data_IF_652725613495
#
_entry.id   IF_652725613495
#
_cell.length_a   1.000
_cell.length_b   1.000
_cell.length_c   1.000
_cell.angle_alpha   90.00
_cell.angle_beta   90.00
_cell.angle_gamma   90.00
#
_symmetry.space_group_name_H-M   'P 1'
#
loop_
_entity.id
_entity.type
_entity.pdbx_description
1 polymer ?
#
# COMPACT_ATOMS: atom_id res chain seq x y z
N UNK A 1 -6.44 -5.10 -10.62
CA UNK A 1 -5.41 -3.91 -10.96
C UNK A 1 -6.54 -2.77 -11.34
N UNK A 2 -5.57 -1.45 -10.13
CA UNK A 2 -6.38 -0.64 -9.81
C UNK A 2 -5.43 0.50 -11.12
N UNK A 3 -5.87 2.00 -11.30
CA UNK A 3 -5.71 2.86 -11.85
C UNK A 3 -5.34 4.26 -11.00
N UNK A 4 -4.86 4.42 -9.63
CA UNK A 4 -4.45 5.74 -9.09
C UNK A 4 -4.22 6.84 -9.72
N UNK A 5 -5.35 8.07 -9.76
CA UNK A 5 -4.85 9.35 -10.38
C UNK A 5 -3.39 9.84 -9.84
N UNK A 6 -3.64 9.95 -8.55
CA UNK A 6 -1.86 10.17 -7.75
C UNK A 6 -0.52 9.50 -8.40
N UNK A 7 -1.06 8.37 -8.51
CA UNK A 7 0.26 7.57 -9.12
C UNK A 7 0.61 7.62 -10.51
N UNK A 8 -0.78 7.57 -11.67
CA UNK A 8 -0.51 8.01 -13.00
C UNK A 8 0.09 6.56 -13.41
N UNK A 9 -0.27 5.42 -12.69
CA UNK A 9 0.47 4.09 -12.87
C UNK A 9 -0.61 2.79 -12.20
N UNK A 10 -0.72 1.83 -12.91
CA UNK A 10 -1.27 0.80 -12.32
C UNK A 10 -0.90 0.31 -10.91
N UNK A 11 -2.21 0.01 -10.24
CA UNK A 11 -1.57 -0.42 -8.56
C UNK A 11 -2.04 -2.12 -8.39
N UNK A 12 -1.29 -2.80 -8.07
CA UNK A 12 -1.66 -4.07 -8.07
C UNK A 12 -2.89 -4.01 -6.63
N UNK A 13 -3.54 -4.91 -6.31
CA UNK A 13 -4.62 -5.33 -5.14
C UNK A 13 -4.95 -6.86 -5.37
N UNK A 14 -5.17 -7.77 -4.29
CA UNK A 14 -5.11 -8.91 -4.18
C UNK A 14 -6.20 -9.14 -3.60
N UNK A 15 -7.35 -8.50 -3.10
CA UNK A 15 -8.55 -8.29 -2.18
C UNK A 15 -9.90 -7.71 -2.66
N UNK A 16 -10.56 -7.45 -2.25
CA UNK A 16 -11.84 -6.88 -2.46
C UNK A 16 -11.80 -5.58 -2.11
N UNK A 17 -11.37 -5.59 -0.42
CA UNK A 17 -11.40 -4.70 0.64
C UNK A 17 -10.16 -3.20 -0.02
N UNK A 18 -9.11 -3.86 -0.31
CA UNK A 18 -8.25 -3.18 -1.06
C UNK A 18 -8.08 -2.02 -1.75
N UNK A 19 -9.22 -2.53 -2.82
CA UNK A 19 -10.03 -1.27 -4.05
C UNK A 19 -10.74 -0.33 -3.57
N UNK A 20 -11.30 -0.87 -1.98
CA UNK A 20 -12.00 0.50 -1.27
C UNK A 20 -11.16 1.56 -0.26
N UNK A 21 -10.12 1.37 0.02
CA UNK A 21 -9.03 1.52 0.38
C UNK A 21 -8.17 2.79 -0.27
N UNK A 22 -8.25 2.13 -1.76
CA UNK A 22 -7.42 3.02 -2.71
C UNK A 22 -7.99 4.28 -3.26
N UNK A 23 -9.41 3.69 -3.14
CA UNK A 23 -10.45 4.63 -3.59
C UNK A 23 -10.10 5.76 -2.53
N UNK A 24 -9.94 5.73 -1.42
CA UNK A 24 -9.97 6.76 -0.06
C UNK A 24 -8.43 7.63 -0.21
N UNK A 25 -7.32 6.65 -0.49
CA UNK A 25 -6.34 7.27 -0.65
C UNK A 25 -6.14 8.04 -2.05
N UNK A 26 -6.41 7.93 -2.90
CA UNK A 26 -6.36 8.52 -4.31
C UNK A 26 -7.44 9.61 -4.23
N UNK A 27 -8.22 9.84 -2.97
CA UNK A 27 -8.81 10.66 -3.18
C UNK A 27 -8.20 11.98 -2.15
N UNK A 28 -7.65 11.35 -1.50
CA UNK A 28 -6.72 12.25 -0.22
C UNK A 28 -6.10 13.01 -0.64
N UNK A 29 -5.83 14.52 -0.28
CA UNK A 29 -5.00 15.51 -1.30
C UNK A 29 -3.57 15.55 -0.75
N UNK A 30 -3.64 15.20 0.47
CA UNK A 30 -2.23 15.24 1.62
C UNK A 30 -1.30 13.68 0.64
N UNK A 31 -2.31 12.65 -0.06
CA UNK A 31 -1.20 11.38 -0.29
C UNK A 31 -0.75 11.62 -1.84
N UNK A 32 0.52 12.06 -2.04
CA UNK A 32 1.31 12.49 -3.13
C UNK A 32 2.17 10.81 -3.89
N UNK A 33 1.95 9.92 -3.15
CA UNK A 33 2.26 8.71 -3.40
C UNK A 33 1.87 7.29 -2.99
N UNK A 34 1.15 6.48 -3.61
CA UNK A 34 0.85 5.23 -3.14
C UNK A 34 1.93 3.86 -3.61
N UNK A 35 2.13 3.05 -2.85
CA UNK A 35 3.31 1.77 -3.32
C UNK A 35 2.20 0.47 -2.88
N UNK A 36 2.48 -0.17 -3.80
CA UNK A 36 1.13 -1.72 -3.37
C UNK A 36 2.57 -2.38 -2.92
N UNK A 37 2.36 -2.92 -1.39
CA UNK A 37 3.64 -3.86 -1.36
C UNK A 37 4.84 -3.76 -1.67
N UNK A 38 5.20 -2.48 -1.02
CA UNK A 38 6.38 -2.14 -1.19
C UNK A 38 8.11 -2.46 -0.92
N UNK A 39 7.76 -3.37 0.04
CA UNK A 39 9.03 -4.13 0.81
C UNK A 39 8.45 -5.08 2.14
N UNK A 40 9.44 -5.83 2.00
CA UNK A 40 9.70 -7.28 3.25
C UNK A 40 10.10 -6.51 4.40
N UNK A 41 8.69 -6.56 5.52
CA UNK A 41 9.77 -6.32 6.87
C UNK A 41 9.96 -7.56 7.49
N UNK A 42 11.10 -7.28 8.18
CA UNK A 42 11.63 -8.30 8.33
C UNK A 42 11.78 -7.91 9.77
N UNK A 43 12.21 -8.70 10.78
CA UNK A 43 12.09 -8.81 12.60
C UNK A 43 12.04 -10.05 13.32
N UNK A 44 12.53 -9.61 14.25
CA UNK A 44 12.34 -10.46 15.61
C UNK A 44 10.92 -10.54 15.73
N UNK A 45 10.23 -11.28 16.61
CA UNK A 45 9.18 -11.00 17.13
C UNK A 45 9.11 -11.83 18.47
N UNK A 46 9.88 -11.62 18.89
CA UNK A 46 10.53 -12.26 20.50
C UNK A 46 11.37 -13.31 20.14
N UNK A 47 11.08 -14.50 19.92
CA UNK A 47 12.22 -15.71 19.61
C UNK A 47 12.08 -16.06 17.72
N UNK A 48 10.96 -15.71 17.33
CA UNK A 48 10.89 -16.06 15.82
C UNK A 48 11.08 -14.44 14.92
N UNK A 49 11.75 -15.18 14.16
CA UNK A 49 11.82 -14.24 12.85
C UNK A 49 10.97 -14.47 12.35
N UNK A 50 9.97 -12.85 11.57
CA UNK A 50 8.91 -12.81 11.37
C UNK A 50 8.72 -11.99 10.15
N UNK A 51 8.61 -11.94 8.78
CA UNK A 51 8.37 -11.14 7.79
C UNK A 51 7.12 -11.06 7.16
N UNK A 52 6.60 -10.10 6.77
CA UNK A 52 5.70 -9.35 6.49
C UNK A 52 5.64 -8.34 5.68
N UNK A 53 4.84 -8.43 4.35
CA UNK A 53 4.65 -7.38 3.28
C UNK A 53 3.34 -6.58 3.81
N UNK A 54 3.51 -4.98 4.30
CA UNK A 54 2.26 -4.36 3.70
C UNK A 54 1.90 -4.03 2.81
N UNK A 55 0.46 -4.02 2.63
CA UNK A 55 -0.44 -4.21 1.36
C UNK A 55 -0.01 -2.72 0.85
N UNK A 56 -0.03 -1.79 1.64
CA UNK A 56 -0.05 -0.33 0.81
C UNK A 56 1.32 0.63 1.94
N UNK A 57 1.85 1.13 1.16
CA UNK A 57 2.60 3.15 1.84
C UNK A 57 1.89 3.53 0.91
N UNK A 58 1.74 4.83 2.12
CA UNK A 58 1.08 6.13 1.59
C UNK A 58 2.18 6.93 1.92
N UNK A 59 2.73 7.90 0.98
CA UNK A 59 3.20 9.11 1.00
C UNK A 59 2.44 10.24 1.43
N UNK A 60 2.88 10.95 2.43
CA UNK A 60 1.88 12.23 2.41
C UNK A 60 2.84 13.86 2.43
N UNK A 61 2.26 15.06 2.06
CA UNK A 61 2.88 16.12 2.19
C UNK A 61 2.45 16.40 2.93
#
# INVERSE_FOLDING_TARGET
>A
MFWPATNRAHALYESRLEPDRLWLADYAPEVVRISAQPMWLCGLDGKTMRRHVPDRLLLCA
#
